data_IF_474607596775
#
_entry.id   IF_474607596775
#
_cell.length_a   1.000
_cell.length_b   1.000
_cell.length_c   1.000
_cell.angle_alpha   90.00
_cell.angle_beta   90.00
_cell.angle_gamma   90.00
#
_symmetry.space_group_name_H-M   'P 1'
#
loop_
_entity.id
_entity.type
_entity.pdbx_description
1 polymer ?
#
# COMPACT_ATOMS: atom_id res chain seq x y z
N UNK A 1 47.29 3.36 36.92
CA UNK A 1 46.03 3.71 36.15
C UNK A 1 44.74 3.06 36.51
N UNK A 2 43.78 3.71 37.58
CA UNK A 2 41.95 3.00 37.93
C UNK A 2 41.15 4.19 37.17
N UNK A 3 40.20 3.38 36.18
CA UNK A 3 39.24 3.69 35.59
C UNK A 3 38.22 3.69 36.75
N UNK A 4 37.53 5.00 36.93
CA UNK A 4 36.49 5.35 37.62
C UNK A 4 35.13 5.03 36.97
N UNK A 5 34.59 4.24 37.50
CA UNK A 5 32.87 3.43 36.61
C UNK A 5 32.21 4.01 37.23
N UNK A 6 31.72 5.21 36.62
CA UNK A 6 30.28 6.25 37.12
C UNK A 6 29.27 5.40 36.28
N UNK A 7 28.48 4.92 38.02
CA UNK A 7 27.26 4.42 37.57
C UNK A 7 26.37 5.11 37.57
N UNK A 8 25.82 5.57 36.45
CA UNK A 8 24.44 6.54 36.48
C UNK A 8 23.24 5.62 37.12
N UNK A 9 22.94 6.36 38.52
CA UNK A 9 21.92 6.09 39.49
C UNK A 9 20.80 6.36 38.74
N UNK A 10 20.15 4.97 38.40
CA UNK A 10 18.79 5.29 37.77
C UNK A 10 17.59 5.88 39.02
N UNK A 11 17.51 6.60 39.13
CA UNK A 11 16.42 7.40 40.48
C UNK A 11 14.93 6.41 39.96
N UNK A 12 14.82 5.45 41.01
CA UNK A 12 13.75 4.94 41.11
C UNK A 12 12.24 6.02 41.95
N UNK A 13 11.82 5.86 40.63
CA UNK A 13 10.23 6.60 40.70
C UNK A 13 9.36 5.99 41.91
N UNK A 14 9.50 6.55 42.75
CA UNK A 14 8.75 6.54 44.61
C UNK A 14 7.08 6.44 44.30
N UNK A 15 6.61 4.78 44.35
CA UNK A 15 5.47 3.90 43.94
C UNK A 15 4.83 4.81 44.94
N UNK A 16 4.23 5.63 44.43
CA UNK A 16 3.35 6.52 45.49
C UNK A 16 1.82 5.51 45.80
N UNK A 17 1.99 5.39 47.28
CA UNK A 17 0.63 4.61 47.91
C UNK A 17 -1.03 5.18 46.81
N UNK A 18 -0.99 6.52 47.09
CA UNK A 18 -2.12 7.65 46.97
C UNK A 18 -2.00 7.34 44.89
N UNK A 19 -1.33 6.93 44.57
CA UNK A 19 -1.50 6.64 42.78
C UNK A 19 -1.85 5.36 42.48
N UNK A 20 -1.45 4.49 43.24
CA UNK A 20 -2.23 3.07 43.07
C UNK A 20 -3.67 2.36 43.32
N UNK A 21 -4.10 3.62 42.80
CA UNK A 21 -6.20 3.48 42.60
C UNK A 21 -5.99 1.86 41.61
N UNK A 22 -6.10 0.93 42.07
CA UNK A 22 -6.59 -0.19 41.70
C UNK A 22 -8.08 0.04 40.74
N UNK A 23 -7.33 0.65 39.80
CA UNK A 23 -8.39 1.19 38.20
C UNK A 23 -9.10 -0.73 37.98
N UNK A 24 -10.50 -0.33 37.95
CA UNK A 24 -11.12 -1.74 37.19
C UNK A 24 -11.02 -2.12 35.71
N UNK A 25 -9.96 -2.87 35.57
CA UNK A 25 -9.03 -3.39 34.29
C UNK A 25 -10.16 -4.31 33.73
N UNK A 26 -11.30 -4.46 33.50
CA UNK A 26 -12.18 -5.10 32.72
C UNK A 26 -12.72 -3.77 31.66
N UNK A 27 -12.72 -2.32 32.47
CA UNK A 27 -13.58 -1.24 31.96
C UNK A 27 -12.63 -0.86 30.46
N UNK A 28 -11.48 -0.97 30.83
CA UNK A 28 -10.01 -0.54 30.49
C UNK A 28 -10.28 -1.48 28.58
N UNK A 29 -10.50 -2.96 29.57
CA UNK A 29 -10.16 -3.76 28.16
C UNK A 29 -11.74 -4.02 27.39
N UNK A 30 -12.91 -3.52 27.80
CA UNK A 30 -13.73 -3.33 27.39
C UNK A 30 -13.70 -2.07 26.31
N UNK A 31 -13.37 -1.10 26.87
CA UNK A 31 -13.38 -0.13 25.56
C UNK A 31 -12.75 -0.60 25.02
N UNK A 32 -10.92 -0.90 25.11
CA UNK A 32 -10.39 -1.09 23.67
C UNK A 32 -10.54 -2.56 22.97
N UNK A 33 -12.09 -3.44 23.32
CA UNK A 33 -12.67 -4.40 22.50
C UNK A 33 -13.49 -3.73 21.98
N UNK A 34 -14.09 -2.86 22.22
CA UNK A 34 -15.12 -2.15 21.38
C UNK A 34 -14.32 -0.87 20.15
N UNK A 35 -13.32 -0.50 20.71
CA UNK A 35 -12.26 0.11 19.48
C UNK A 35 -12.16 -0.61 18.85
N UNK A 36 -11.47 -1.67 18.88
CA UNK A 36 -11.42 -2.85 17.99
C UNK A 36 -12.55 -3.52 17.21
N UNK A 37 -13.34 -3.87 17.43
CA UNK A 37 -14.78 -4.14 16.96
C UNK A 37 -14.84 -2.94 15.99
N UNK A 38 -14.95 -1.99 16.45
CA UNK A 38 -15.13 -0.60 15.56
C UNK A 38 -14.68 -0.41 14.18
N UNK A 39 -13.21 -0.83 14.41
CA UNK A 39 -11.94 -1.27 13.33
C UNK A 39 -12.52 -1.98 12.92
N UNK A 40 -12.51 -3.47 12.91
CA UNK A 40 -12.77 -4.72 12.24
C UNK A 40 -14.21 -4.45 11.54
N UNK A 41 -14.97 -3.46 12.20
CA UNK A 41 -16.19 -3.07 10.91
C UNK A 41 -16.39 -2.29 10.09
N UNK A 42 -15.51 -1.16 10.24
CA UNK A 42 -14.75 -0.19 9.25
C UNK A 42 -14.51 -1.13 8.05
N UNK A 43 -13.33 -2.08 8.27
CA UNK A 43 -12.30 -3.00 7.33
C UNK A 43 -13.69 -3.93 6.57
N UNK A 44 -13.86 -4.54 7.28
CA UNK A 44 -15.44 -5.38 6.45
C UNK A 44 -16.10 -4.54 5.88
N UNK A 45 -16.67 -3.37 6.30
CA UNK A 45 -17.20 -2.53 5.28
C UNK A 45 -16.64 -2.08 4.41
N UNK A 46 -15.27 -1.65 4.33
CA UNK A 46 -14.24 -1.18 3.02
C UNK A 46 -14.02 -2.70 1.75
N UNK A 47 -13.64 -3.72 2.74
CA UNK A 47 -13.93 -4.80 1.51
C UNK A 47 -15.17 -5.06 1.06
N UNK A 48 -16.14 -4.73 1.29
CA UNK A 48 -17.70 -4.62 1.26
C UNK A 48 -17.77 -4.07 -0.39
N UNK A 49 -17.22 -2.94 -0.16
CA UNK A 49 -17.57 -1.94 -1.04
C UNK A 49 -16.36 -1.97 -2.05
N UNK A 50 -14.95 -2.29 -1.78
CA UNK A 50 -13.89 -2.28 -2.62
C UNK A 50 -13.48 -3.86 -3.06
N UNK A 51 -14.57 -4.75 -2.36
CA UNK A 51 -14.38 -5.63 -3.04
C UNK A 51 -14.86 -6.52 -4.23
N UNK A 52 -15.54 -7.74 -4.14
CA UNK A 52 -15.69 -8.51 -5.88
C UNK A 52 -17.04 -7.35 -6.17
N UNK A 53 -16.81 -6.68 -6.97
CA UNK A 53 -17.24 -5.96 -8.46
C UNK A 53 -16.53 -4.52 -8.58
N UNK A 54 -15.37 -4.96 -8.52
CA UNK A 54 -15.22 -3.27 -9.03
C UNK A 54 -14.57 -3.59 -11.15
N UNK A 55 -15.02 -4.77 -11.42
CA UNK A 55 -15.15 -5.43 -12.77
C UNK A 55 -16.13 -4.57 -13.69
N UNK A 56 -17.43 -4.25 -13.19
CA UNK A 56 -17.64 -3.08 -14.19
C UNK A 56 -17.13 -1.53 -14.11
N UNK A 57 -16.63 -1.15 -13.26
CA UNK A 57 -15.85 0.42 -13.10
C UNK A 57 -15.30 0.05 -14.02
N UNK A 58 -13.89 -1.42 -14.10
CA UNK A 58 -13.05 -1.38 -15.02
C UNK A 58 -13.25 -1.17 -16.35
N UNK A 59 -14.54 -1.98 -17.08
CA UNK A 59 -15.34 -2.21 -18.36
C UNK A 59 -15.61 -0.71 -18.44
N UNK A 60 -16.20 -0.13 -17.42
CA UNK A 60 -16.08 1.47 -17.95
C UNK A 60 -15.43 2.21 -18.47
N UNK A 61 -14.06 2.02 -17.60
CA UNK A 61 -12.45 2.87 -17.62
C UNK A 61 -11.88 2.59 -19.02
N UNK A 62 -11.99 1.04 -19.24
CA UNK A 62 -11.87 0.56 -20.31
C UNK A 62 -12.48 1.20 -21.91
N UNK A 63 -13.77 1.31 -21.69
CA UNK A 63 -14.50 1.58 -23.14
C UNK A 63 -13.52 2.89 -22.87
N UNK A 64 -13.65 3.42 -22.17
CA UNK A 64 -13.26 5.14 -22.07
C UNK A 64 -11.57 5.26 -22.94
N UNK A 65 -10.85 4.72 -22.39
CA UNK A 65 -9.44 4.91 -22.55
C UNK A 65 -8.91 3.76 -23.19
N UNK A 66 -9.39 2.48 -23.33
CA UNK A 66 -8.40 1.72 -24.61
C UNK A 66 -8.96 2.56 -25.81
N UNK A 67 -7.86 3.14 -26.37
CA UNK A 67 -7.64 3.46 -27.14
C UNK A 67 -6.80 2.44 -28.32
N UNK A 68 -7.67 1.57 -28.96
CA UNK A 68 -6.55 1.01 -30.07
C UNK A 68 -5.66 1.58 -31.28
N UNK A 69 -4.29 2.28 -30.55
CA UNK A 69 -3.73 2.21 -31.59
C UNK A 69 -3.34 1.24 -33.04
N UNK A 70 -3.64 1.51 -33.95
CA UNK A 70 -3.31 0.66 -34.96
C UNK A 70 -2.29 0.44 -35.47
N UNK A 71 -0.89 0.15 -35.44
CA UNK A 71 -0.18 0.32 -35.57
C UNK A 71 0.74 0.01 -37.16
N UNK A 72 0.93 1.33 -38.09
CA UNK A 72 0.57 0.63 -39.58
C UNK A 72 1.51 -0.24 -40.26
N UNK A 73 1.39 -0.98 -40.82
CA UNK A 73 2.26 -2.12 -41.76
C UNK A 73 3.46 -0.97 -42.00
N UNK A 74 4.78 -1.68 -42.10
CA UNK A 74 5.67 -1.01 -42.29
C UNK A 74 5.70 -1.45 -44.10
N UNK A 75 6.01 -0.41 -45.36
CA UNK A 75 6.14 -0.88 -46.36
C UNK A 75 7.77 -1.93 -46.72
N UNK A 76 7.56 -2.81 -46.96
CA UNK A 76 8.69 -3.64 -47.69
C UNK A 76 9.88 -2.99 -48.27
N UNK A 77 11.14 -2.87 -48.04
CA UNK A 77 12.44 -2.53 -48.73
C UNK A 77 12.44 -3.28 -49.79
N UNK A 78 12.75 -2.38 -50.75
CA UNK A 78 12.78 -3.08 -52.07
C UNK A 78 14.07 -2.89 -52.80
N UNK A 79 14.76 -4.04 -52.81
CA UNK A 79 15.71 -4.34 -53.35
C UNK A 79 16.15 -4.42 -55.20
N UNK A 80 17.65 -3.93 -55.22
CA UNK A 80 17.74 -4.53 -56.74
C UNK A 80 18.51 -5.38 -57.02
N UNK A 81 18.60 -6.41 -58.15
CA UNK A 81 18.90 -7.46 -58.42
C UNK A 81 20.03 -8.32 -57.68
N UNK A 82 20.68 -7.43 -57.40
CA UNK A 82 22.03 -7.57 -56.56
C UNK A 82 21.96 -7.17 -55.01
N UNK A 83 20.65 -7.26 -54.56
CA UNK A 83 20.40 -6.91 -53.26
C UNK A 83 21.13 -5.98 -52.64
N UNK A 84 20.92 -4.56 -53.39
CA UNK A 84 21.33 -3.08 -53.06
C UNK A 84 19.78 -2.46 -52.68
N UNK A 85 20.22 -1.79 -51.80
CA UNK A 85 18.82 -0.81 -51.20
C UNK A 85 18.38 -0.10 -52.30
N UNK A 86 17.35 0.25 -52.81
CA UNK A 86 16.71 1.42 -53.98
C UNK A 86 15.58 1.88 -52.79
N UNK A 87 15.09 1.25 -51.69
CA UNK A 87 13.88 2.52 -51.01
C UNK A 87 13.52 1.73 -49.78
N UNK A 88 13.69 2.72 -48.95
CA UNK A 88 13.23 1.83 -47.40
C UNK A 88 12.16 3.05 -46.71
N UNK A 89 10.80 1.86 -45.74
CA UNK A 89 10.22 3.32 -44.93
C UNK A 89 11.06 3.24 -43.63
N UNK A 90 11.02 4.73 -43.17
CA UNK A 90 11.25 4.54 -41.74
C UNK A 90 10.11 5.22 -41.32
N UNK A 91 9.59 5.06 -39.48
CA UNK A 91 8.89 5.42 -39.14
C UNK A 91 8.73 6.76 -38.15
#
# INVERSE_FOLDING_TARGET
MKKSSNKNKSVAFSANPILSVRLPMWRSKLVVFLLFMAFVALTARAFWIQGPGNGFYQKQGESRYQRRLELPATRGKILDRNGLVLATSLP
#
